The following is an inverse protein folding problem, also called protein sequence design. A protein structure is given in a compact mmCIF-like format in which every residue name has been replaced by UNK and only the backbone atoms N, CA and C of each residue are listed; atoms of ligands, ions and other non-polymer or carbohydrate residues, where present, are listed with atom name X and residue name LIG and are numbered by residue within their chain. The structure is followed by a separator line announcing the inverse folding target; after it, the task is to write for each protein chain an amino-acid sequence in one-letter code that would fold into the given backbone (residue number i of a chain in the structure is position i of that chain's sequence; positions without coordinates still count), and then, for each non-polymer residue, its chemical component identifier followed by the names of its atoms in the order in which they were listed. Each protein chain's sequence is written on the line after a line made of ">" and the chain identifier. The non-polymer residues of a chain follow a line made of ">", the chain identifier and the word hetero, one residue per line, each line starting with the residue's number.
data_IF_500303561144
#
_entry.id   IF_500303561144
#
_cell.length_a   1.000
_cell.length_b   1.000
_cell.length_c   1.000
_cell.angle_alpha   90.00
_cell.angle_beta   90.00
_cell.angle_gamma   90.00
#
_symmetry.space_group_name_H-M   'P 1'
#
loop_
_entity.id
_entity.type
_entity.pdbx_description
1 polymer ?
#
# COMPACT_ATOMS: atom_id res chain seq x y z
N UNK A 1 11.78 30.36 -3.62
CA UNK A 1 11.47 29.26 -4.83
C UNK A 1 10.00 29.21 -5.30
N UNK A 2 9.44 29.71 -5.67
CA UNK A 2 7.67 29.71 -5.85
C UNK A 2 7.27 28.49 -6.41
N UNK A 3 6.44 27.33 -6.10
CA UNK A 3 6.06 25.75 -6.79
C UNK A 3 5.03 26.58 -7.38
N UNK A 4 4.34 27.86 -7.05
CA UNK A 4 3.05 27.98 -7.48
C UNK A 4 1.90 27.27 -7.52
N UNK A 5 1.40 26.33 -5.71
CA UNK A 5 0.65 25.26 -5.76
C UNK A 5 -0.67 26.36 -5.69
N UNK A 6 -2.03 25.95 -5.81
CA UNK A 6 -3.13 26.10 -4.97
C UNK A 6 -3.38 25.85 -3.83
N UNK A 7 -3.11 26.82 -2.70
CA UNK A 7 -4.03 26.41 -1.40
C UNK A 7 -5.28 26.34 -1.69
N UNK A 8 -5.97 25.30 -1.08
CA UNK A 8 -6.88 25.31 -0.33
C UNK A 8 -7.53 25.47 0.93
N UNK A 9 -8.54 26.24 1.15
CA UNK A 9 -8.60 26.04 2.96
C UNK A 9 -9.54 25.16 3.03
N UNK A 10 -10.13 24.26 2.31
CA UNK A 10 -11.16 22.99 2.31
C UNK A 10 -10.40 21.69 3.31
N UNK A 11 -9.11 22.08 3.08
CA UNK A 11 -8.20 20.43 3.77
C UNK A 11 -8.88 18.87 3.07
N UNK A 12 -9.67 19.26 1.66
CA UNK A 12 -10.27 18.05 1.49
C UNK A 12 -9.61 17.02 0.65
N UNK A 13 -8.11 17.57 0.14
CA UNK A 13 -7.64 16.72 -0.82
C UNK A 13 -6.03 16.33 -0.53
N UNK A 14 -5.52 16.10 0.59
CA UNK A 14 -4.55 15.84 1.09
C UNK A 14 -3.45 14.34 -0.28
N UNK A 15 -3.40 14.61 -1.08
CA UNK A 15 -2.66 13.82 -2.13
C UNK A 15 -2.22 14.13 -3.57
N UNK A 16 -3.10 14.66 -4.33
CA UNK A 16 -2.95 15.48 -5.47
C UNK A 16 -1.99 16.57 -5.58
N UNK A 17 -0.79 17.26 -6.07
CA UNK A 17 -0.14 18.26 -6.41
C UNK A 17 -1.75 19.34 -7.45
N UNK A 18 -2.33 19.91 -6.76
CA UNK A 18 -2.94 20.96 -7.79
C UNK A 18 -1.79 22.55 -7.76
N UNK A 19 -1.17 22.72 -8.96
CA UNK A 19 -0.56 23.57 -9.76
C UNK A 19 -1.73 25.02 -9.91
N UNK A 20 -1.23 25.80 -9.47
CA UNK A 20 -2.07 27.48 -10.00
C UNK A 20 -2.26 27.45 -11.83
N UNK A 21 -3.22 27.81 -12.23
CA UNK A 21 -3.54 27.28 -13.96
C UNK A 21 -2.48 28.21 -14.73
N UNK A 22 -1.69 28.92 -14.00
CA UNK A 22 -0.89 29.91 -14.60
C UNK A 22 0.54 28.95 -14.55
N UNK A 23 0.71 28.05 -13.47
CA UNK A 23 2.20 27.34 -13.66
C UNK A 23 2.35 26.85 -15.43
N UNK A 24 4.01 27.33 -15.73
CA UNK A 24 4.85 26.47 -16.56
C UNK A 24 5.47 25.69 -16.67
N UNK A 25 5.21 24.53 -17.23
CA UNK A 25 6.25 23.12 -16.83
C UNK A 25 6.98 23.46 -17.86
N UNK A 26 8.93 23.48 -17.52
CA UNK A 26 9.88 23.00 -18.97
C UNK A 26 9.69 21.97 -20.08
N UNK A 27 9.37 22.34 -21.10
CA UNK A 27 9.37 21.27 -22.31
C UNK A 27 10.64 20.40 -21.93
N UNK A 28 10.26 19.56 -22.32
CA UNK A 28 10.97 18.06 -22.28
C UNK A 28 11.83 18.80 -23.48
N UNK A 29 13.75 17.92 -23.75
CA UNK A 29 13.80 18.01 -24.40
C UNK A 29 13.73 17.24 -25.82
N UNK A 30 13.87 17.25 -27.37
CA UNK A 30 13.38 16.37 -28.49
C UNK A 30 14.34 14.87 -28.42
N UNK A 31 14.02 13.88 -28.28
CA UNK A 31 14.77 12.50 -28.10
C UNK A 31 15.35 12.17 -29.31
N UNK A 32 16.15 12.01 -29.79
CA UNK A 32 16.93 11.45 -31.02
C UNK A 32 17.10 10.38 -31.30
N UNK A 33 16.85 9.13 -30.19
CA UNK A 33 16.64 7.49 -29.65
C UNK A 33 15.80 7.05 -28.79
N UNK A 34 15.42 5.97 -28.25
CA UNK A 34 14.89 5.56 -27.55
C UNK A 34 15.28 5.48 -26.46
N UNK A 35 14.48 5.76 -25.41
CA UNK A 35 14.98 6.11 -23.82
C UNK A 35 15.52 4.58 -23.47
N UNK A 36 16.68 4.48 -22.81
CA UNK A 36 17.48 3.50 -21.87
C UNK A 36 16.32 2.81 -21.09
N UNK A 37 16.16 1.53 -21.00
CA UNK A 37 15.75 1.24 -19.84
C UNK A 37 16.96 0.59 -18.33
N UNK A 38 17.88 0.81 -18.83
CA UNK A 38 19.07 0.81 -17.45
C UNK A 38 18.90 2.24 -16.43
N UNK A 39 18.42 3.58 -17.57
CA UNK A 39 18.16 4.98 -16.68
C UNK A 39 17.48 4.67 -15.42
N UNK A 40 16.19 3.75 -15.38
CA UNK A 40 15.29 3.29 -14.69
C UNK A 40 15.80 2.63 -13.54
N UNK A 41 16.64 1.89 -13.05
CA UNK A 41 17.37 1.79 -12.04
C UNK A 41 17.88 2.64 -11.38
N UNK A 42 18.17 3.67 -11.56
CA UNK A 42 19.04 4.76 -10.49
C UNK A 42 17.80 5.74 -10.24
N UNK A 43 16.60 5.96 -10.35
CA UNK A 43 15.23 6.39 -10.47
C UNK A 43 15.63 7.86 -10.88
N UNK A 44 15.14 8.77 -10.15
CA UNK A 44 15.46 10.24 -10.91
C UNK A 44 16.81 10.26 -11.30
N UNK A 45 17.57 10.27 -10.67
CA UNK A 45 19.18 10.56 -10.44
C UNK A 45 19.59 9.67 -12.01
N UNK A 46 19.13 8.68 -12.14
CA UNK A 46 19.60 7.79 -13.58
C UNK A 46 18.87 8.24 -14.78
N UNK A 47 17.48 8.53 -14.28
CA UNK A 47 16.88 8.99 -14.75
C UNK A 47 17.08 10.16 -15.82
N UNK A 48 17.42 11.55 -14.79
CA UNK A 48 17.73 12.91 -15.46
C UNK A 48 19.13 12.75 -16.08
N UNK A 49 19.95 11.88 -15.27
CA UNK A 49 21.17 11.84 -15.95
C UNK A 49 21.41 11.55 -17.50
N UNK A 50 20.76 10.93 -17.73
CA UNK A 50 20.95 9.77 -18.77
C UNK A 50 19.99 9.34 -19.44
N UNK A 51 18.94 9.72 -19.34
CA UNK A 51 17.60 9.37 -20.59
C UNK A 51 17.33 10.71 -21.72
N UNK A 52 18.11 11.53 -21.43
CA UNK A 52 18.09 12.84 -22.61
C UNK A 52 19.59 12.85 -22.88
N UNK A 53 19.56 13.54 -24.05
CA UNK A 53 20.84 14.36 -24.24
C UNK A 53 21.66 15.37 -23.41
N UNK A 54 20.76 15.77 -23.40
CA UNK A 54 20.98 17.10 -21.95
C UNK A 54 20.70 16.43 -20.89
N UNK A 55 21.43 16.66 -20.02
CA UNK A 55 21.51 16.55 -18.51
C UNK A 55 20.22 17.81 -17.56
N UNK A 56 19.42 16.89 -17.35
CA UNK A 56 18.15 17.44 -16.88
C UNK A 56 18.15 17.35 -15.38
N UNK A 57 19.40 17.53 -14.11
CA UNK A 57 19.74 17.51 -13.27
C UNK A 57 19.30 18.93 -12.66
N UNK A 58 20.01 20.42 -13.90
CA UNK A 58 19.95 22.15 -13.16
C UNK A 58 18.16 21.82 -13.43
N UNK A 59 17.77 21.41 -14.53
CA UNK A 59 15.96 21.84 -14.47
C UNK A 59 15.26 21.44 -13.60
N UNK A 60 15.43 20.30 -12.72
CA UNK A 60 14.82 19.63 -11.53
C UNK A 60 15.47 20.66 -10.42
N UNK A 61 16.96 21.01 -10.09
CA UNK A 61 17.21 21.88 -9.21
C UNK A 61 16.65 23.12 -8.82
N UNK A 62 16.47 24.05 -11.04
CA UNK A 62 15.55 24.87 -10.55
C UNK A 62 14.12 25.11 -10.30
N UNK A 63 13.38 24.23 -10.89
CA UNK A 63 11.83 24.12 -10.62
C UNK A 63 11.79 22.44 -10.63
N UNK A 64 11.50 21.83 -9.26
CA UNK A 64 11.09 21.18 -8.69
C UNK A 64 10.16 20.64 -9.21
N UNK A 65 8.84 20.76 -9.37
CA UNK A 65 7.76 20.73 -9.92
C UNK A 65 7.59 19.80 -11.39
N UNK A 66 8.28 20.19 -11.95
CA UNK A 66 8.58 19.27 -12.76
C UNK A 66 8.84 17.77 -12.66
N UNK A 67 9.77 17.21 -11.41
CA UNK A 67 9.40 16.34 -10.90
C UNK A 67 7.74 15.54 -10.91
N UNK A 68 7.12 16.71 -10.31
CA UNK A 68 6.16 16.19 -9.91
C UNK A 68 5.44 15.63 -11.02
N UNK A 69 4.89 16.61 -12.15
CA UNK A 69 4.32 16.20 -13.40
C UNK A 69 5.06 15.23 -13.87
N UNK A 70 6.33 14.66 -14.23
CA UNK A 70 6.66 13.30 -14.73
C UNK A 70 6.65 12.15 -13.78
N UNK A 71 6.84 12.36 -12.60
CA UNK A 71 6.14 11.37 -11.65
C UNK A 71 5.23 9.98 -12.28
N UNK A 72 3.91 10.97 -13.25
CA UNK A 72 2.91 10.01 -13.73
C UNK A 72 3.33 9.42 -14.48
N UNK A 73 3.90 9.37 -15.48
CA UNK A 73 4.10 8.61 -16.77
C UNK A 73 5.68 7.66 -16.34
N UNK A 74 6.86 8.50 -15.30
CA UNK A 74 7.63 7.42 -14.97
C UNK A 74 7.23 6.63 -13.72
N UNK A 75 6.74 6.49 -12.95
CA UNK A 75 6.24 5.55 -12.34
C UNK A 75 5.55 4.54 -13.04
N UNK A 76 4.64 4.73 -13.56
CA UNK A 76 3.98 3.35 -14.93
C UNK A 76 4.94 3.05 -15.66
N UNK A 77 6.24 3.74 -16.20
CA UNK A 77 7.41 2.91 -16.85
C UNK A 77 8.14 2.12 -15.85
N UNK A 78 8.15 2.84 -14.65
CA UNK A 78 9.13 1.64 -14.13
C UNK A 78 8.76 0.73 -13.43
N UNK A 79 6.92 0.77 -13.21
CA UNK A 79 6.36 -0.41 -12.57
C UNK A 79 6.51 -1.83 -13.69
N UNK A 80 5.99 -1.23 -15.05
CA UNK A 80 5.40 -1.91 -16.21
C UNK A 80 6.53 -2.44 -16.25
N UNK A 81 7.93 -1.88 -16.37
CA UNK A 81 9.39 -2.48 -16.48
C UNK A 81 9.70 -4.00 -15.50
N UNK A 82 9.09 -3.30 -14.12
CA UNK A 82 9.35 -4.07 -12.99
C UNK A 82 8.67 -5.20 -12.84
N UNK A 83 7.53 -5.23 -13.38
CA UNK A 83 6.85 -6.84 -13.81
C UNK A 83 6.97 -7.17 -14.88
N UNK A 84 7.61 -7.03 -16.27
CA UNK A 84 7.92 -7.70 -17.27
C UNK A 84 6.71 -7.56 -18.33
N UNK A 85 5.59 -6.51 -17.50
CA UNK A 85 4.43 -6.70 -18.60
C UNK A 85 4.89 -6.25 -20.16
N UNK A 86 5.41 -7.30 -21.25
CA UNK A 86 4.98 -7.12 -22.28
C UNK A 86 3.96 -7.30 -23.23
N UNK A 87 3.45 -6.00 -24.39
CA UNK A 87 2.22 -5.76 -25.14
C UNK A 87 1.19 -5.17 -24.29
N UNK A 88 1.48 -4.40 -23.47
CA UNK A 88 0.83 -3.74 -23.34
C UNK A 88 0.13 -2.56 -24.61
N UNK A 89 -1.69 -2.40 -24.92
CA UNK A 89 -2.09 -1.93 -25.87
C UNK A 89 -2.84 -0.48 -25.15
N UNK A 90 -3.18 -1.16 -23.53
CA UNK A 90 -4.33 -0.06 -22.85
C UNK A 90 -3.97 0.39 -21.66
N UNK A 91 -4.03 1.78 -21.00
CA UNK A 91 -3.80 2.27 -19.82
C UNK A 91 -4.68 3.24 -19.57
N UNK A 92 -4.98 2.60 -18.39
CA UNK A 92 -6.40 3.35 -17.57
C UNK A 92 -5.79 3.95 -16.44
N UNK A 93 -5.74 5.57 -16.42
CA UNK A 93 -6.02 6.45 -15.68
C UNK A 93 -6.55 6.68 -14.66
N UNK A 94 -6.95 6.26 -13.66
CA UNK A 94 -8.53 6.07 -12.67
C UNK A 94 -7.86 6.99 -11.45
N UNK A 95 -8.92 7.52 -11.55
CA UNK A 95 -9.06 8.83 -10.60
C UNK A 95 -8.80 9.91 -11.03
N UNK A 96 -8.62 10.42 -12.31
CA UNK A 96 -7.74 11.57 -12.93
C UNK A 96 -8.46 12.64 -13.29
N UNK A 97 -7.79 13.77 -12.78
CA UNK A 97 -8.34 15.08 -12.95
C UNK A 97 -7.83 16.11 -13.73
N UNK A 98 -8.27 16.89 -14.04
CA UNK A 98 -8.43 18.27 -14.93
C UNK A 98 -7.43 18.90 -14.23
N UNK A 99 -6.99 18.78 -13.15
CA UNK A 99 -5.89 19.67 -12.12
C UNK A 99 -4.73 19.10 -12.20
N UNK A 100 -4.33 17.66 -12.82
CA UNK A 100 -3.57 16.78 -12.52
C UNK A 100 -2.69 16.23 -13.41
N UNK A 101 -3.32 14.79 -13.92
CA UNK A 101 -3.17 14.00 -14.88
C UNK A 101 -3.41 14.46 -15.94
N UNK A 102 -4.61 14.80 -15.94
CA UNK A 102 -5.07 15.43 -17.59
C UNK A 102 -4.48 16.69 -17.91
N UNK A 103 -4.33 17.27 -16.80
CA UNK A 103 -3.53 18.72 -16.80
C UNK A 103 -2.17 18.49 -17.46
N UNK A 104 -1.45 17.81 -17.34
CA UNK A 104 0.16 17.33 -17.62
C UNK A 104 -0.29 16.79 -19.03
N UNK A 105 -0.96 15.63 -19.41
CA UNK A 105 -1.45 15.54 -20.89
C UNK A 105 -1.32 16.89 -21.40
N UNK A 106 -2.43 18.14 -21.58
CA UNK A 106 -3.05 18.86 -22.13
C UNK A 106 -1.71 19.94 -22.28
N UNK A 107 -0.75 20.03 -21.49
CA UNK A 107 -0.21 20.83 -21.17
C UNK A 107 1.47 20.68 -21.43
N UNK A 108 1.74 19.61 -21.47
CA UNK A 108 3.22 19.15 -21.45
C UNK A 108 3.34 17.53 -22.55
N UNK A 109 4.59 17.92 -23.03
CA UNK A 109 4.41 16.22 -23.61
C UNK A 109 5.12 15.55 -22.91
N UNK A 110 5.10 15.12 -21.40
CA UNK A 110 5.36 14.27 -20.95
C UNK A 110 4.86 13.08 -20.50
N UNK A 111 3.91 12.71 -20.66
CA UNK A 111 3.27 11.16 -21.45
C UNK A 111 4.25 10.64 -22.47
N UNK A 112 4.21 11.40 -23.00
CA UNK A 112 5.31 10.81 -24.62
C UNK A 112 6.18 10.00 -24.23
N UNK A 113 7.24 10.06 -22.84
CA UNK A 113 7.82 9.33 -22.56
C UNK A 113 7.43 8.15 -22.36
N UNK A 114 6.19 7.61 -22.41
CA UNK A 114 5.80 6.43 -22.40
C UNK A 114 6.02 5.45 -23.75
N UNK A 115 5.40 6.29 -25.03
CA UNK A 115 6.21 6.06 -26.04
C UNK A 115 7.96 6.01 -26.54
N UNK A 116 8.34 7.37 -25.57
CA UNK A 116 9.89 6.51 -25.71
C UNK A 116 10.36 5.87 -25.00
N UNK A 117 9.59 5.03 -23.87
CA UNK A 117 9.93 3.36 -23.60
C UNK A 117 9.99 2.48 -23.87
N UNK A 118 8.47 2.62 -24.71
CA UNK A 118 7.89 1.34 -25.52
C UNK A 118 8.09 1.82 -27.06
N UNK A 119 8.55 2.27 -28.01
CA UNK A 119 8.35 2.86 -29.45
C UNK A 119 7.71 1.87 -30.06
N UNK A 120 7.83 0.51 -29.94
CA UNK A 120 7.46 -0.82 -31.14
C UNK A 120 5.77 -0.93 -30.56
N UNK A 121 5.03 -0.09 -29.38
CA UNK A 121 3.74 -0.09 -28.97
C UNK A 121 2.54 0.69 -29.16
N UNK A 122 1.76 0.44 -30.26
CA UNK A 122 0.73 1.09 -29.88
C UNK A 122 -0.04 1.58 -28.94
N UNK A 123 0.16 2.21 -28.04
CA UNK A 123 -0.86 2.34 -26.89
C UNK A 123 -2.12 3.54 -26.75
N UNK A 124 -2.92 3.08 -26.33
CA UNK A 124 -4.40 3.93 -25.87
C UNK A 124 -4.02 4.36 -24.57
N UNK A 125 -4.56 5.32 -24.10
CA UNK A 125 -4.87 5.83 -23.04
C UNK A 125 -6.02 6.34 -22.75
N UNK A 126 -6.78 6.07 -21.62
CA UNK A 126 -7.91 6.51 -20.96
C UNK A 126 -7.68 7.48 -20.03
N UNK A 127 -7.87 9.20 -19.81
CA UNK A 127 -8.26 9.42 -18.77
C UNK A 127 -9.89 9.14 -17.72
N UNK A 128 -9.48 8.87 -16.74
CA UNK A 128 -11.11 8.29 -16.36
C UNK A 128 -11.34 8.52 -14.81
N UNK A 129 -11.75 9.96 -14.30
CA UNK A 129 -12.41 10.66 -13.50
C UNK A 129 -13.84 11.17 -13.13
N UNK A 130 -14.31 11.39 -12.73
CA UNK A 130 -15.64 12.47 -12.11
C UNK A 130 -15.67 13.93 -12.60
N UNK A 131 -14.20 14.43 -12.59
CA UNK A 131 -13.95 15.80 -12.91
C UNK A 131 -12.97 15.85 -14.58
N UNK A 132 -13.26 15.25 -15.11
CA UNK A 132 -12.33 14.38 -16.02
C UNK A 132 -13.22 15.52 -17.77
N UNK A 133 -12.18 16.09 -18.63
CA UNK A 133 -13.11 17.26 -19.98
C UNK A 133 -13.35 16.00 -20.79
N UNK A 134 -13.97 15.47 -20.89
CA UNK A 134 -14.32 14.74 -23.03
C UNK A 134 -12.96 15.13 -23.75
N UNK A 135 -13.22 16.23 -23.95
CA UNK A 135 -12.92 17.10 -25.27
C UNK A 135 -10.99 17.72 -24.95
N UNK A 136 -10.28 17.28 -23.92
CA UNK A 136 -8.77 17.85 -23.98
C UNK A 136 -7.82 17.53 -24.97
N UNK A 137 -7.91 18.36 -25.97
CA UNK A 137 -6.94 18.17 -26.86
C UNK A 137 -5.46 18.62 -26.38
N UNK A 138 -4.01 17.72 -26.52
CA UNK A 138 -2.70 18.02 -26.29
C UNK A 138 -2.39 19.51 -27.14
N UNK A 139 -1.62 20.54 -26.24
CA UNK A 139 -1.00 21.16 -27.19
C UNK A 139 0.40 21.20 -27.66
N UNK A 140 0.74 19.63 -28.04
CA UNK A 140 1.79 18.85 -28.47
C UNK A 140 1.56 17.53 -29.73
N UNK A 141 2.24 16.92 -30.52
CA UNK A 141 2.16 15.94 -31.41
C UNK A 141 2.46 14.64 -30.27
N UNK A 142 1.69 14.07 -30.26
CA UNK A 142 1.88 12.85 -29.58
C UNK A 142 1.76 11.05 -30.47
N UNK A 143 2.39 10.42 -29.98
CA UNK A 143 2.46 9.09 -30.40
C UNK A 143 1.25 8.06 -29.81
N UNK A 144 0.82 8.65 -28.90
CA UNK A 144 -0.14 7.80 -27.68
C UNK A 144 -1.37 8.52 -28.05
N UNK A 145 -2.47 7.41 -28.40
CA UNK A 145 -4.44 7.45 -28.55
C UNK A 145 -4.49 7.67 -27.02
N UNK A 146 -4.74 9.24 -27.15
CA UNK A 146 -5.75 9.40 -25.93
C UNK A 146 -7.58 9.47 -25.97
N UNK A 147 -7.85 8.95 -24.96
CA UNK A 147 -9.59 9.27 -24.75
C UNK A 147 -9.46 9.55 -23.11
N UNK A 148 -10.90 10.17 -23.26
CA UNK A 148 -11.21 10.44 -21.97
C UNK A 148 -12.72 10.28 -21.33
N UNK A 149 -12.69 9.88 -20.72
CA UNK A 149 -14.34 9.30 -19.71
C UNK A 149 -14.67 10.11 -18.41
N UNK A 150 -15.81 11.02 -18.22
CA UNK A 150 -16.05 11.72 -17.27
C UNK A 150 -16.95 10.52 -16.33
N UNK A 151 -16.67 9.80 -15.62
CA UNK A 151 -17.49 9.01 -14.30
C UNK A 151 -16.22 8.23 -13.83
N UNK A 152 -16.64 7.14 -12.73
CA UNK A 152 -15.91 6.47 -12.54
C UNK A 152 -15.37 5.12 -13.05
N UNK A 153 -14.72 4.63 -12.23
CA UNK A 153 -13.91 3.09 -12.98
C UNK A 153 -14.87 1.71 -13.32
N UNK A 154 -16.05 1.93 -12.15
CA UNK A 154 -17.04 1.16 -12.39
C UNK A 154 -17.78 1.48 -13.36
N UNK A 155 -18.15 2.44 -13.57
CA UNK A 155 -19.28 2.74 -14.82
C UNK A 155 -18.28 2.59 -16.10
N UNK A 156 -17.07 2.92 -16.21
CA UNK A 156 -16.35 2.60 -17.71
C UNK A 156 -16.44 1.15 -18.12
N UNK A 157 -15.97 0.28 -16.46
CA UNK A 157 -15.70 -1.11 -17.24
C UNK A 157 -17.09 -1.66 -17.06
N UNK A 158 -18.05 -1.27 -16.79
CA UNK A 158 -19.59 -1.69 -16.98
C UNK A 158 -20.11 -0.83 -18.49
N UNK A 159 -19.31 -0.11 -19.19
CA UNK A 159 -20.10 0.09 -20.40
C UNK A 159 -18.83 -0.16 -21.69
N UNK A 160 -17.96 -0.34 -21.63
CA UNK A 160 -16.69 -0.57 -22.25
C UNK A 160 -15.73 -1.77 -21.79
N UNK A 161 -15.64 -2.66 -22.96
CA UNK A 161 -15.02 -4.28 -22.79
C UNK A 161 -13.44 -3.75 -23.02
N UNK A 162 -12.87 -4.61 -22.08
CA UNK A 162 -11.45 -3.84 -22.15
C UNK A 162 -10.50 -5.98 -22.33
N UNK A 163 -9.51 -5.62 -22.75
CA UNK A 163 -8.78 -7.05 -22.63
C UNK A 163 -8.33 -6.79 -21.19
N UNK A 164 -7.96 -7.97 -20.29
CA UNK A 164 -7.48 -7.91 -19.17
C UNK A 164 -5.79 -8.60 -19.21
N UNK A 165 -5.34 -9.04 -20.41
CA UNK A 165 -4.11 -8.79 -20.36
C UNK A 165 -3.37 -8.24 -21.05
N UNK A 166 -3.75 -7.46 -21.44
CA UNK A 166 -3.08 -5.97 -22.58
C UNK A 166 -3.95 -4.72 -22.01
N UNK A 167 -4.05 -4.99 -21.14
CA UNK A 167 -4.44 -3.89 -19.81
C UNK A 167 -3.90 -3.47 -18.73
N UNK A 168 -3.53 -2.12 -18.70
CA UNK A 168 -3.04 -1.80 -17.25
C UNK A 168 -3.84 -0.80 -16.30
N UNK A 169 -4.29 -0.59 -15.51
CA UNK A 169 -4.43 0.40 -14.51
C UNK A 169 -3.56 1.01 -13.63
N UNK A 170 -3.70 2.45 -13.66
CA UNK A 170 -3.20 3.37 -12.63
C UNK A 170 -4.11 3.98 -12.01
N UNK A 171 -3.86 4.84 -10.59
CA UNK A 171 -4.34 4.94 -9.79
C UNK A 171 -2.71 6.05 -9.20
N UNK A 172 -3.14 7.47 -9.25
CA UNK A 172 -2.34 8.42 -9.01
C UNK A 172 -2.75 9.07 -7.39
N UNK A 173 -2.42 8.88 -6.49
CA UNK A 173 -2.60 9.89 -5.48
C UNK A 173 -4.01 9.55 -5.18
N UNK A 174 -4.85 8.18 -5.28
CA UNK A 174 -6.05 7.91 -4.91
C UNK A 174 -6.78 8.65 -3.51
N UNK A 175 -6.09 8.65 -2.61
CA UNK A 175 -6.23 9.15 -1.64
C UNK A 175 -7.09 8.88 -0.55
N UNK A 176 -7.66 7.24 -1.03
CA UNK A 176 -8.96 6.82 -0.13
C UNK A 176 -8.22 5.97 1.28
N UNK A 177 -6.80 6.27 1.49
CA UNK A 177 -6.58 6.18 2.64
C UNK A 177 -6.35 7.30 3.32
N UNK A 178 -6.36 8.33 3.18
CA UNK A 178 -6.26 9.73 4.37
C UNK A 178 -7.51 9.80 5.47
N UNK A 179 -7.97 9.19 5.68
CA UNK A 179 -8.90 8.77 6.96
C UNK A 179 -8.21 8.38 8.13
N UNK A 180 -6.84 7.59 8.19
CA UNK A 180 -6.11 7.24 8.88
C UNK A 180 -5.59 8.43 9.72
N UNK A 181 -4.97 9.72 9.07
CA UNK A 181 -4.59 11.00 9.63
C UNK A 181 -5.74 11.58 10.02
N UNK A 182 -6.74 11.94 8.84
CA UNK A 182 -7.60 12.81 9.11
C UNK A 182 -8.94 12.41 9.57
N UNK A 183 -9.39 11.74 9.76
CA UNK A 183 -10.42 10.89 10.66
C UNK A 183 -11.74 11.07 9.80
N UNK A 184 -11.24 11.37 8.37
CA UNK A 184 -12.35 12.00 7.46
C UNK A 184 -12.36 10.70 6.41
N UNK A 185 -13.58 9.75 6.14
CA UNK A 185 -13.84 8.65 5.01
C UNK A 185 -14.47 9.08 4.02
N UNK A 186 -15.15 10.01 3.98
CA UNK A 186 -16.16 10.29 2.96
C UNK A 186 -15.23 9.87 1.23
N UNK A 187 -14.02 10.08 1.29
CA UNK A 187 -12.97 9.89 0.22
C UNK A 187 -12.78 8.13 -0.13
N UNK A 188 -12.34 7.46 1.00
CA UNK A 188 -12.81 6.52 1.22
C UNK A 188 -14.19 5.40 0.23
N UNK A 189 -15.09 6.14 1.28
CA UNK A 189 -16.38 5.72 0.82
C UNK A 189 -17.03 5.84 -0.68
N UNK A 190 -16.43 6.84 -1.19
CA UNK A 190 -16.51 7.18 -2.65
C UNK A 190 -15.90 6.66 -3.71
N UNK A 191 -15.01 5.98 -3.26
CA UNK A 191 -13.96 4.95 -3.71
C UNK A 191 -14.21 3.41 -3.61
N UNK A 192 -14.91 3.26 -2.37
CA UNK A 192 -15.01 1.83 -2.38
C UNK A 192 -15.72 0.58 -3.13
N UNK A 193 -16.80 1.55 -3.46
CA UNK A 193 -17.25 -0.09 -4.70
C UNK A 193 -16.33 0.44 -6.07
N UNK A 194 -15.82 1.36 -6.08
CA UNK A 194 -14.82 1.06 -7.54
C UNK A 194 -13.66 0.05 -7.10
N UNK A 195 -13.11 0.01 -5.86
CA UNK A 195 -11.82 -0.55 -5.39
C UNK A 195 -12.52 -1.98 -5.31
N UNK A 196 -13.74 -2.50 -5.29
CA UNK A 196 -14.58 -3.48 -5.13
C UNK A 196 -14.28 -3.89 -6.60
N UNK A 197 -14.99 -3.34 -7.52
CA UNK A 197 -14.68 -3.34 -9.41
C UNK A 197 -13.29 -3.47 -9.28
N UNK A 198 -12.38 -2.87 -9.41
CA UNK A 198 -10.94 -3.28 -9.75
C UNK A 198 -10.41 -4.51 -9.14
N UNK A 199 -10.61 -4.71 -7.74
CA UNK A 199 -9.96 -6.07 -7.19
C UNK A 199 -10.98 -7.27 -8.07
N UNK A 200 -12.09 -7.07 -8.40
CA UNK A 200 -12.91 -8.41 -8.67
C UNK A 200 -12.37 -8.29 -11.07
N UNK A 201 -11.67 -7.46 -11.23
CA UNK A 201 -11.45 -6.84 -12.95
C UNK A 201 -10.62 -7.96 -13.74
N UNK A 202 -9.44 -8.74 -12.21
CA UNK A 202 -8.13 -9.46 -12.56
C UNK A 202 -7.14 -8.44 -13.61
N UNK A 203 -7.70 -7.26 -13.79
CA UNK A 203 -6.85 -6.47 -14.21
C UNK A 203 -5.48 -5.91 -13.36
N UNK A 204 -4.45 -5.85 -13.90
CA UNK A 204 -2.86 -5.19 -13.29
C UNK A 204 -3.66 -3.67 -13.15
N UNK A 205 -3.67 -3.59 -11.75
CA UNK A 205 -4.15 -2.23 -11.06
C UNK A 205 -2.56 -1.93 -10.34
N UNK A 206 -1.87 -0.38 -10.81
CA UNK A 206 -1.12 0.33 -9.73
C UNK A 206 -1.56 1.48 -9.35
N UNK A 207 -1.33 1.39 -7.90
CA UNK A 207 -1.15 2.58 -7.01
C UNK A 207 0.00 3.18 -6.77
N UNK A 208 0.01 4.54 -6.84
CA UNK A 208 1.34 5.09 -6.19
C UNK A 208 0.77 6.44 -5.04
N UNK A 209 0.66 5.83 -4.10
CA UNK A 209 0.46 6.35 -2.82
C UNK A 209 -0.08 5.68 -1.69
N UNK A 210 0.73 5.71 -0.57
CA UNK A 210 0.42 4.45 0.81
C UNK A 210 0.20 5.08 2.51
N UNK A 211 -0.98 5.39 2.19
CA UNK A 211 -1.51 6.10 3.76
C UNK A 211 -2.63 5.05 3.85
N UNK A 212 -3.18 4.25 4.79
CA UNK A 212 -4.17 3.60 5.08
C UNK A 212 -4.45 2.43 3.65
N UNK A 213 -4.26 2.73 2.48
CA UNK A 213 -4.60 2.07 1.33
C UNK A 213 -4.23 0.84 1.22
N UNK A 214 -3.44 0.19 2.02
CA UNK A 214 -2.77 -0.61 2.44
C UNK A 214 -3.70 -1.87 3.20
N UNK A 215 -3.83 -1.18 4.36
CA UNK A 215 -5.02 -1.38 5.13
C UNK A 215 -6.21 -2.20 4.57
N UNK A 216 -7.28 -1.68 3.30
CA UNK A 216 -7.88 -1.28 2.92
C UNK A 216 -7.80 -2.36 2.09
N UNK A 217 -6.54 -2.39 1.05
CA UNK A 217 -6.40 -3.52 0.07
C UNK A 217 -6.49 -5.26 0.94
N UNK A 218 -5.75 -4.90 1.76
CA UNK A 218 -5.31 -6.40 2.57
C UNK A 218 -6.48 -6.37 3.31
N UNK A 219 -7.56 -6.26 4.06
CA UNK A 219 -8.44 -6.82 5.35
C UNK A 219 -9.70 -5.83 4.96
N UNK A 220 -9.90 -5.53 3.90
CA UNK A 220 -10.85 -5.60 2.85
C UNK A 220 -11.36 -6.67 1.56
N UNK A 221 -10.45 -5.08 1.09
CA UNK A 221 -10.78 -6.04 -0.26
C UNK A 221 -10.30 -7.15 -0.21
N UNK A 222 -9.24 -7.80 0.37
CA UNK A 222 -8.73 -9.22 0.05
C UNK A 222 -8.05 -9.09 -0.97
N UNK A 223 -7.09 -7.85 -1.99
CA UNK A 223 -6.39 -8.05 -3.23
C UNK A 223 -5.14 -9.03 -3.12
N UNK A 224 -5.06 -9.01 -4.29
CA UNK A 224 -3.45 -10.38 -4.12
C UNK A 224 -2.56 -9.03 -4.69
N UNK A 225 -1.51 -9.17 -3.89
CA UNK A 225 -0.39 -8.39 -4.01
C UNK A 225 -0.15 -8.88 -5.24
N UNK A 226 0.65 -8.57 -6.48
CA UNK A 226 1.31 -9.02 -7.29
C UNK A 226 3.12 -7.79 -7.36
N UNK A 227 3.10 -6.75 -6.26
CA UNK A 227 3.84 -5.91 -6.46
C UNK A 227 4.19 -5.67 -4.71
N UNK A 228 4.61 -5.62 -3.57
CA UNK A 228 4.40 -5.35 -2.20
C UNK A 228 4.51 -3.93 -2.33
N UNK A 229 4.23 -3.11 -1.78
CA UNK A 229 4.72 -1.47 -1.60
C UNK A 229 5.73 -1.20 -1.52
N UNK A 230 6.12 -0.27 -1.52
CA UNK A 230 8.00 0.01 -1.90
C UNK A 230 8.07 1.57 -2.13
N UNK A 231 8.92 2.64 -1.75
CA UNK A 231 9.21 3.42 -2.60
C UNK A 231 9.46 3.49 -3.86
N UNK A 232 8.52 4.55 -4.38
CA UNK A 232 8.69 4.83 -5.34
C UNK A 232 9.76 5.84 -6.24
N UNK A 233 10.76 5.48 -7.01
CA UNK A 233 11.92 6.22 -7.05
C UNK A 233 11.68 6.87 -8.42
N UNK A 234 10.64 7.31 -8.38
CA UNK A 234 10.22 8.53 -9.43
C UNK A 234 8.74 9.19 -8.58
N UNK A 235 9.16 9.76 -7.61
CA UNK A 235 8.27 10.23 -6.20
C UNK A 235 8.17 11.57 -6.70
N UNK A 236 7.32 12.34 -6.30
CA UNK A 236 7.03 13.77 -6.36
C UNK A 236 8.26 14.72 -5.65
N UNK A 237 8.46 15.59 -6.08
CA UNK A 237 9.70 16.66 -5.60
C UNK A 237 8.98 17.65 -4.73
N UNK A 238 7.93 17.73 -5.08
CA UNK A 238 6.55 18.71 -3.93
C UNK A 238 6.75 17.81 -2.77
N UNK A 239 6.34 18.62 -1.46
CA UNK A 239 5.86 18.02 -0.67
C UNK A 239 5.09 19.42 0.23
N UNK A 240 3.91 18.59 0.69
CA UNK A 240 2.33 19.56 1.38
C UNK A 240 2.11 19.22 2.54
N UNK A 241 2.31 20.23 3.81
CA UNK A 241 1.93 20.16 4.96
C UNK A 241 1.09 20.72 5.28
N UNK A 242 0.55 20.72 6.63
CA UNK A 242 -0.93 21.44 6.83
C UNK A 242 -0.01 22.63 7.40
N UNK A 243 -0.72 23.63 7.54
CA UNK A 243 -0.36 25.20 7.89
C UNK A 243 -0.19 24.78 9.36
N UNK A 244 1.22 25.10 9.81
CA UNK A 244 1.76 25.42 11.10
C UNK A 244 2.83 24.20 11.53
N UNK A 245 2.29 23.01 10.58
CA UNK A 245 2.57 21.82 10.79
C UNK A 245 4.34 21.29 9.94
N UNK A 246 4.58 22.39 9.80
CA UNK A 246 6.20 22.16 8.25
C UNK A 246 6.94 21.41 9.38
N UNK A 247 6.98 21.17 10.47
CA UNK A 247 8.01 20.05 11.13
C UNK A 247 7.39 18.62 11.26
N UNK A 248 6.02 18.67 11.34
CA UNK A 248 5.66 17.24 11.97
C UNK A 248 4.53 16.66 10.86
N UNK A 249 4.15 17.08 9.99
CA UNK A 249 3.23 16.46 8.93
C UNK A 249 3.84 16.77 7.57
N UNK A 250 4.28 16.04 7.01
CA UNK A 250 4.93 16.00 5.36
C UNK A 250 3.95 15.09 4.40
N UNK A 251 3.50 15.48 3.71
CA UNK A 251 3.44 14.20 2.83
C UNK A 251 3.55 14.64 1.17
N UNK A 252 4.29 13.30 0.36
CA UNK A 252 4.62 13.57 -0.77
C UNK A 252 4.04 12.62 -1.56
N UNK A 253 3.55 13.44 -3.68
CA UNK A 253 2.90 13.01 -3.99
C UNK A 253 3.36 11.31 -4.04
N UNK A 254 2.80 10.32 -5.00
CA UNK A 254 3.40 9.59 -5.57
C UNK A 254 4.40 8.96 -4.77
N UNK A 255 4.99 8.86 -3.62
CA UNK A 255 5.85 8.77 -2.13
C UNK A 255 5.94 7.32 -2.68
N UNK A 256 5.00 6.70 -2.61
CA UNK A 256 5.39 5.16 -2.85
C UNK A 256 4.20 4.24 -3.70
N UNK A 257 4.51 3.04 -3.74
CA UNK A 257 4.11 2.12 -5.56
C UNK A 257 3.64 0.84 -5.03
N UNK A 258 2.85 0.32 -5.41
CA UNK A 258 2.60 -1.11 -5.07
C UNK A 258 1.55 -1.55 -6.24
N UNK A 259 1.36 -2.99 -6.52
CA UNK A 259 0.62 -3.35 -7.86
C UNK A 259 -0.38 -4.83 -7.18
N UNK A 260 -1.48 -4.44 -7.61
CA UNK A 260 -2.34 -5.79 -6.99
C UNK A 260 -3.05 -6.02 -8.54
N UNK A 261 -3.03 -7.67 -8.49
CA UNK A 261 -4.32 -8.29 -9.73
C UNK A 261 -5.27 -9.40 -9.02
N UNK A 262 -6.63 -9.09 -9.39
CA UNK A 262 -7.63 -9.95 -8.39
C UNK A 262 -7.57 -9.61 -6.73
N UNK A 263 -8.47 -10.96 -6.47
CA UNK A 263 -8.68 -10.85 -4.76
C UNK A 263 -8.86 -12.20 -4.38
N UNK A 264 -8.88 -12.33 -3.07
CA UNK A 264 -9.17 -13.77 -2.18
C UNK A 264 -10.19 -13.47 -1.69
N UNK A 265 -11.27 -14.19 -2.36
CA UNK A 265 -13.00 -14.31 -1.96
C UNK A 265 -13.05 -14.93 -0.37
N UNK A 266 -11.98 -15.66 0.01
CA UNK A 266 -11.91 -15.76 1.14
C UNK A 266 -11.93 -14.59 2.86
N UNK A 267 -10.58 -13.44 2.17
CA UNK A 267 -10.29 -12.24 2.86
C UNK A 267 -10.82 -11.01 2.75
N UNK A 268 -11.79 -11.06 1.42
CA UNK A 268 -12.69 -9.92 0.96
C UNK A 268 -13.88 -10.11 2.18
N UNK A 269 -14.12 -8.46 2.76
CA UNK A 269 -14.88 -8.20 3.57
C UNK A 269 -15.75 -7.77 2.53
N UNK A 270 -17.47 -7.19 2.79
CA UNK A 270 -18.21 -6.56 2.50
C UNK A 270 -18.88 -5.56 3.62
N UNK A 271 -18.63 -4.35 3.30
CA UNK A 271 -18.69 -3.10 3.97
C UNK A 271 -19.96 -2.07 3.52
N UNK A 272 -20.33 -2.13 4.17
CA UNK A 272 -21.60 -1.17 3.86
C UNK A 272 -21.32 0.37 3.77
N UNK A 273 -21.98 1.62 2.84
CA UNK A 273 -21.12 2.87 2.72
C UNK A 273 -21.35 3.58 4.19
N UNK A 274 -20.51 3.81 4.74
CA UNK A 274 -20.54 4.76 5.76
C UNK A 274 -20.67 4.03 7.43
N UNK A 275 -20.37 2.83 7.16
CA UNK A 275 -20.60 1.78 8.31
C UNK A 275 -19.00 1.70 9.03
N UNK A 276 -18.44 2.80 9.61
CA UNK A 276 -17.08 3.08 10.47
C UNK A 276 -17.13 2.03 11.55
N UNK A 277 -18.36 1.75 12.16
CA UNK A 277 -17.61 0.85 13.14
C UNK A 277 -17.01 -0.28 12.42
N UNK A 278 -17.75 -0.94 11.62
CA UNK A 278 -17.22 -2.07 11.14
C UNK A 278 -16.07 -2.27 10.48
N UNK A 279 -15.65 -1.21 9.64
CA UNK A 279 -14.58 -0.65 9.27
C UNK A 279 -13.56 -0.41 10.16
N UNK A 280 -13.50 0.40 11.53
CA UNK A 280 -12.20 0.65 12.45
C UNK A 280 -12.18 -0.97 12.87
N UNK A 281 -13.58 -1.80 13.06
CA UNK A 281 -13.16 -3.42 13.45
C UNK A 281 -12.37 -3.90 12.46
N UNK A 282 -12.17 -4.24 11.46
CA UNK A 282 -11.83 -4.93 10.58
C UNK A 282 -9.92 -3.99 10.63
N UNK A 283 -10.07 -3.16 10.41
CA UNK A 283 -9.01 -2.09 10.26
C UNK A 283 -7.98 -2.62 11.73
N UNK A 284 -8.67 -2.79 12.77
CA UNK A 284 -7.71 -3.55 14.36
C UNK A 284 -7.30 -4.97 14.57
N UNK A 285 -8.65 -5.51 13.79
CA UNK A 285 -8.16 -7.37 13.68
C UNK A 285 -6.70 -7.33 13.59
N UNK A 286 -6.50 -8.27 14.21
CA UNK A 286 -5.06 -9.00 14.32
C UNK A 286 -5.14 -9.99 13.45
N UNK A 287 -4.75 -9.86 12.06
CA UNK A 287 -4.43 -10.74 11.36
C UNK A 287 -3.52 -11.75 10.78
N UNK A 288 -3.07 -12.80 10.92
CA UNK A 288 -2.05 -13.30 10.55
C UNK A 288 -1.71 -13.31 9.13
N UNK A 289 -1.38 -12.32 8.53
CA UNK A 289 -1.63 -12.00 7.09
C UNK A 289 0.01 -12.40 6.53
N UNK A 290 0.31 -12.75 5.84
CA UNK A 290 1.01 -13.46 4.60
C UNK A 290 0.98 -13.29 3.04
N UNK A 291 1.29 -12.39 2.69
CA UNK A 291 1.52 -12.02 1.28
C UNK A 291 2.78 -12.55 0.86
N UNK A 292 3.02 -13.07 -0.62
CA UNK A 292 3.96 -12.86 -1.61
C UNK A 292 3.83 -12.02 -2.67
N UNK A 293 4.70 -11.56 -3.39
CA UNK A 293 4.27 -10.65 -4.21
C UNK A 293 5.05 -11.73 -5.42
N UNK A 294 5.06 -11.08 -6.70
CA UNK A 294 5.36 -11.68 -8.30
C UNK A 294 7.63 -11.99 -7.89
N UNK A 295 8.15 -10.89 -7.46
CA UNK A 295 9.43 -10.84 -6.89
C UNK A 295 9.90 -11.79 -5.59
N UNK A 296 8.87 -12.30 -5.25
CA UNK A 296 8.94 -13.60 -4.05
C UNK A 296 9.89 -12.48 -2.69
N UNK A 297 9.02 -11.37 -2.50
CA UNK A 297 8.83 -10.57 -1.64
C UNK A 297 7.57 -11.22 -0.61
N UNK A 298 7.80 -10.71 0.59
CA UNK A 298 6.91 -11.45 1.62
C UNK A 298 6.50 -10.63 2.88
N UNK A 299 5.21 -10.35 2.60
CA UNK A 299 4.73 -9.04 3.50
C UNK A 299 4.06 -10.39 4.73
N UNK A 300 5.16 -10.12 6.27
CA UNK A 300 4.69 -10.88 7.36
C UNK A 300 4.67 -9.91 8.63
N UNK A 301 3.62 -9.63 9.01
CA UNK A 301 3.19 -9.23 11.00
C UNK A 301 3.80 -8.14 10.47
N UNK A 302 3.63 -7.21 9.27
CA UNK A 302 3.79 -5.61 8.92
C UNK A 302 5.29 -5.47 8.37
N UNK A 303 5.92 -6.14 8.23
CA UNK A 303 6.99 -5.99 7.75
C UNK A 303 7.18 -6.81 6.20
N UNK A 304 7.76 -6.52 5.30
CA UNK A 304 8.34 -6.38 4.27
C UNK A 304 9.75 -6.83 3.73
N UNK A 305 9.42 -8.27 3.53
CA UNK A 305 11.23 -9.11 3.73
C UNK A 305 11.23 -9.28 2.34
N UNK A 306 12.62 -9.63 1.39
CA UNK A 306 13.32 -9.86 0.58
C UNK A 306 12.85 -11.30 0.32
N UNK A 307 12.94 -11.56 -0.94
CA UNK A 307 13.36 -13.26 -0.64
C UNK A 307 14.09 -14.14 -0.15
N UNK A 308 15.53 -13.51 0.11
CA UNK A 308 16.27 -14.30 0.43
C UNK A 308 16.18 -13.91 2.20
N UNK A 309 15.40 -12.70 2.54
CA UNK A 309 15.49 -12.43 3.99
C UNK A 309 14.02 -13.63 4.61
N UNK A 310 13.31 -13.74 3.46
CA UNK A 310 11.94 -14.31 3.69
C UNK A 310 12.07 -16.29 3.79
N UNK A 311 13.41 -17.15 3.14
CA UNK A 311 14.17 -17.82 2.86
C UNK A 311 15.23 -17.94 4.26
N UNK A 312 15.73 -17.21 4.67
CA UNK A 312 16.41 -17.13 6.13
C UNK A 312 15.30 -17.15 7.43
N UNK A 313 14.01 -16.76 7.42
CA UNK A 313 13.63 -16.43 8.25
C UNK A 313 12.70 -17.48 8.86
N UNK A 314 13.34 -17.71 10.18
CA UNK A 314 13.08 -19.14 11.23
C UNK A 314 11.79 -18.75 11.58
N UNK A 315 10.89 -17.90 11.45
CA UNK A 315 9.33 -18.05 11.75
C UNK A 315 8.69 -18.23 10.59
N UNK A 316 8.80 -17.77 9.16
CA UNK A 316 8.43 -18.33 8.31
C UNK A 316 8.37 -20.21 8.13
N UNK A 317 9.51 -20.42 8.04
CA UNK A 317 10.03 -21.58 8.02
C UNK A 317 9.23 -22.68 8.89
N UNK A 318 8.97 -22.56 10.46
CA UNK A 318 8.06 -23.25 11.23
C UNK A 318 6.58 -22.85 10.93
N UNK A 319 5.98 -21.55 10.63
CA UNK A 319 4.82 -21.53 9.65
C UNK A 319 4.47 -22.71 8.63
N UNK A 320 5.43 -22.61 7.97
CA UNK A 320 5.48 -23.58 6.49
C UNK A 320 5.55 -25.74 7.43
N UNK A 321 6.01 -25.35 8.00
CA UNK A 321 5.67 -26.82 8.65
C UNK A 321 4.87 -27.50 9.76
N UNK A 322 3.90 -26.33 10.19
CA UNK A 322 2.95 -26.27 11.17
C UNK A 322 1.86 -26.84 9.82
N UNK A 323 1.62 -26.03 8.55
CA UNK A 323 0.84 -26.46 7.85
C UNK A 323 0.91 -27.33 6.99
N UNK A 324 2.06 -28.03 7.12
CA UNK A 324 1.86 -29.90 6.11
C UNK A 324 1.63 -31.20 7.11
N UNK A 325 1.03 -30.43 8.39
CA UNK A 325 0.87 -31.63 8.82
C UNK A 325 -1.01 -32.11 9.26
N UNK A 326 -1.68 -31.51 8.48
CA UNK A 326 -2.68 -31.72 8.07
C UNK A 326 -3.18 -32.75 7.34
N UNK A 327 -3.78 -34.28 7.36
CA UNK A 327 -3.60 -35.50 6.44
C UNK A 327 -4.83 -35.21 5.42
N UNK A 328 -4.24 -35.11 4.09
CA UNK A 328 -4.98 -34.64 3.55
C UNK A 328 -6.18 -36.15 2.89
N UNK A 329 -7.06 -36.02 3.20
CA UNK A 329 -7.95 -37.21 2.31
C UNK A 329 -7.63 -36.66 0.50
N UNK A 330 -7.58 -36.72 0.03
CA UNK A 330 -7.57 -37.19 -1.62
C UNK A 330 -9.17 -37.04 -2.23
N UNK A 331 -9.49 -36.25 -2.14
CA UNK A 331 -10.65 -36.12 -3.50
C UNK A 331 -10.17 -35.39 -4.84
N UNK A 332 -10.51 -36.29 -5.68
CA UNK A 332 -10.41 -36.40 -6.94
C UNK A 332 -11.14 -34.83 -7.45
N UNK A 333 -10.27 -34.10 -8.10
CA UNK A 333 -11.01 -33.00 -9.03
C UNK A 333 -11.77 -33.37 -10.43
N UNK A 334 -12.93 -33.16 -10.16
CA UNK A 334 -13.65 -33.64 -11.70
C UNK A 334 -14.44 -32.19 -12.01
N UNK A 335 -13.69 -32.26 -13.10
CA UNK A 335 -14.14 -30.88 -14.36
C UNK A 335 -15.77 -30.05 -14.26
N UNK A 336 -16.13 -29.34 -13.73
CA UNK A 336 -17.48 -28.96 -14.65
C UNK A 336 -17.67 -28.44 -15.76
N UNK A 337 -17.57 -28.94 -16.50
CA UNK A 337 -18.36 -28.34 -17.79
C UNK A 337 -19.02 -27.22 -17.72
N UNK A 338 -19.28 -26.11 -19.01
CA UNK A 338 -19.52 -24.83 -19.33
C UNK A 338 -20.85 -25.23 -20.25
N UNK A 339 -22.09 -24.48 -18.90
CA UNK A 339 -23.40 -24.87 -20.01
C UNK A 339 -23.81 -23.58 -20.25
N UNK A 340 -23.99 -23.01 -21.51
CA UNK A 340 -24.90 -21.79 -21.89
C UNK A 340 -26.03 -21.61 -21.57
N UNK A 341 -26.77 -20.42 -21.57
CA UNK A 341 -27.92 -19.72 -20.53
C UNK A 341 -29.69 -20.51 -21.15
N UNK A 342 -30.28 -20.25 -20.07
CA UNK A 342 -31.41 -20.67 -19.89
C UNK A 342 -32.45 -19.32 -20.05
N UNK A 343 -33.48 -19.44 -21.20
CA UNK A 343 -33.95 -18.16 -20.81
C UNK A 343 -35.18 -18.15 -20.02
N UNK A 344 -35.53 -16.71 -19.66
CA UNK A 344 -37.04 -15.95 -19.43
C UNK A 344 -38.22 -16.61 -19.37
N UNK A 345 -38.78 -17.27 -18.47
CA UNK A 345 -40.34 -17.06 -18.46
C UNK A 345 -40.72 -16.92 -16.85
N UNK A 346 -41.43 -15.81 -17.14
CA UNK A 346 -42.16 -15.08 -16.12
C UNK A 346 -43.47 -16.17 -15.69
N UNK A 347 -43.58 -16.02 -14.15
CA UNK A 347 -45.29 -15.72 -13.73
C UNK A 347 -45.37 -15.60 -12.12
N UNK A 348 -45.51 -14.61 -11.61
CA UNK A 348 -46.32 -14.53 -10.71
C UNK A 348 -46.97 -15.41 -8.98
N UNK A 349 -46.50 -14.42 -8.16
CA UNK A 349 -47.28 -14.46 -6.74
C UNK A 349 -47.92 -15.49 -6.49
N UNK A 350 -47.71 -15.61 -4.74
CA UNK A 350 -48.53 -15.50 -3.67
C UNK A 350 -47.72 -15.65 -2.36
N UNK A 351 -48.82 -15.19 -1.16
CA UNK A 351 -48.16 -14.90 0.08
C UNK A 351 -48.69 -16.29 0.66
N UNK A 352 -48.22 -16.64 1.81
CA UNK A 352 -48.56 -16.55 3.49
C UNK A 352 -47.69 -17.11 4.28
N UNK A 353 -47.79 -16.46 5.63
CA UNK A 353 -46.83 -16.70 6.41
C UNK A 353 -47.32 -17.54 7.77
N UNK A 354 -46.38 -17.95 8.56
CA UNK A 354 -46.84 -18.53 9.79
C UNK A 354 -45.65 -19.35 10.10
N UNK A 355 -45.14 -18.71 11.21
CA UNK A 355 -45.09 -19.27 13.11
C UNK A 355 -43.86 -20.57 13.03
N UNK A 356 -43.37 -20.23 13.73
CA UNK A 356 -43.12 -20.91 15.34
C UNK A 356 -42.28 -22.71 15.07
N UNK A 357 -41.59 -23.23 15.86
CA UNK A 357 -40.96 -22.90 17.32
C UNK A 357 -39.89 -24.29 17.26
N UNK A 358 -38.63 -24.48 18.04
CA UNK A 358 -38.58 -24.41 19.44
C UNK A 358 -36.88 -25.00 19.03
N UNK A 359 -35.79 -24.12 19.82
CA UNK A 359 -35.10 -24.79 21.31
C UNK A 359 -34.37 -25.96 21.06
N UNK A 360 -33.13 -25.71 20.72
CA UNK A 360 -32.51 -26.73 21.77
C UNK A 360 -31.34 -26.13 22.21
N UNK A 361 -30.87 -26.75 23.77
CA UNK A 361 -29.99 -26.46 24.28
C UNK A 361 -28.94 -27.47 24.48
N UNK A 362 -28.04 -27.52 24.35
CA UNK A 362 -26.79 -28.52 24.62
C UNK A 362 -25.64 -28.06 25.18
N UNK A 363 -25.07 -28.05 26.97
CA UNK A 363 -24.22 -27.49 27.65
C UNK A 363 -23.15 -28.72 26.99
N UNK A 364 -21.71 -28.20 27.27
CA UNK A 364 -20.23 -28.39 27.74
C UNK A 364 -19.92 -29.59 28.01
N UNK A 365 -18.36 -30.32 27.85
CA UNK A 365 -17.86 -29.72 28.69
C UNK A 365 -16.11 -29.23 27.75
N UNK A 366 -15.48 -27.99 29.08
CA UNK A 366 -14.68 -27.49 29.52
C UNK A 366 -13.14 -28.83 29.30
N UNK A 367 -12.08 -28.44 28.72
CA UNK A 367 -11.40 -29.39 29.15
C UNK A 367 -9.43 -28.41 29.23
N UNK A 368 -9.48 -27.95 30.36
CA UNK A 368 -8.19 -27.44 30.90
C UNK A 368 -7.21 -28.41 30.54
N UNK A 369 -6.18 -28.00 29.59
CA UNK A 369 -4.16 -28.78 29.82
C UNK A 369 -3.67 -27.98 30.38
N UNK A 370 -2.99 -28.44 31.76
CA UNK A 370 -2.10 -28.36 32.07
C UNK A 370 -1.04 -28.31 31.11
N UNK A 371 0.20 -27.60 31.53
CA UNK A 371 1.42 -28.46 30.95
C UNK A 371 2.50 -27.62 31.64
N UNK A 372 2.82 -27.78 33.43
CA UNK A 372 4.04 -27.35 33.37
C UNK A 372 5.00 -27.88 32.63
N UNK A 373 6.16 -26.90 32.63
CA UNK A 373 7.40 -27.17 32.03
C UNK A 373 8.23 -26.25 33.10
N UNK A 374 9.18 -26.84 33.82
CA UNK A 374 9.97 -26.12 34.78
C UNK A 374 11.85 -26.37 34.36
N UNK A 375 11.97 -24.96 34.40
CA UNK A 375 13.61 -25.00 34.12
C UNK A 375 13.83 -23.64 35.23
N UNK A 376 15.04 -24.08 36.10
CA UNK A 376 15.04 -22.96 36.79
C UNK A 376 16.28 -21.74 36.38
N UNK A 377 16.22 -20.95 36.85
CA UNK A 377 17.17 -20.15 36.29
C UNK A 377 17.03 -19.03 37.78
N UNK A 378 18.12 -18.60 38.54
CA UNK A 378 18.21 -17.73 39.67
C UNK A 378 17.23 -16.75 40.09
N UNK A 379 16.55 -17.21 41.13
CA UNK A 379 15.48 -16.29 42.33
C UNK A 379 16.49 -15.93 43.22
N UNK A 380 17.22 -14.45 43.19
CA UNK A 380 16.88 -13.61 43.93
C UNK A 380 16.97 -12.14 43.63
N UNK A 381 16.08 -11.05 43.97
CA UNK A 381 15.40 -10.43 44.51
C UNK A 381 13.79 -9.83 44.40
N UNK A 382 13.94 -8.96 45.60
CA UNK A 382 12.54 -9.10 46.19
C UNK A 382 11.60 -8.51 45.38
N UNK A 383 10.43 -9.09 45.61
CA UNK A 383 9.12 -8.42 45.42
C UNK A 383 8.41 -7.04 46.16
N UNK A 384 8.38 -6.05 45.41
CA UNK A 384 7.38 -5.19 45.90
C UNK A 384 5.68 -5.34 46.22
N UNK A 385 5.65 -5.11 47.46
CA UNK A 385 4.52 -4.82 47.80
C UNK A 385 3.62 -3.51 46.87
N UNK A 386 2.83 -4.17 45.45
CA UNK A 386 2.05 -3.25 45.05
C UNK A 386 1.41 -4.07 44.33
N UNK A 387 0.12 -4.20 43.86
CA UNK A 387 -0.48 -5.78 43.15
C UNK A 387 -0.45 -4.49 41.23
N UNK A 388 -0.15 -3.97 40.96
CA UNK A 388 -0.05 -3.82 39.30
C UNK A 388 0.46 -4.86 38.54
N UNK A 389 -0.92 -5.17 38.39
CA UNK A 389 -0.63 -6.00 36.59
C UNK A 389 0.51 -5.34 35.86
N UNK A 390 1.68 -6.28 35.87
CA UNK A 390 2.98 -6.47 34.55
C UNK A 390 2.20 -6.28 33.09
N UNK A 391 1.89 -5.12 32.65
CA UNK A 391 1.42 -5.29 31.07
C UNK A 391 3.05 -5.45 30.12
N UNK A 392 1.94 -5.69 28.66
CA UNK A 392 2.81 -6.28 27.51
C UNK A 392 2.80 -4.66 27.04
N UNK A 393 3.15 -3.83 26.72
CA UNK A 393 3.49 -2.75 25.96
C UNK A 393 3.30 -2.85 24.58
N UNK A 394 2.41 -2.16 23.82
CA UNK A 394 2.07 -2.24 21.79
C UNK A 394 3.45 -1.86 21.63
N UNK A 395 3.65 -2.53 20.36
CA UNK A 395 4.71 -2.07 19.94
C UNK A 395 4.76 -1.88 18.34
N UNK A 396 5.42 -1.63 17.32
CA UNK A 396 5.74 -1.14 15.79
C UNK A 396 7.06 -1.81 15.64
N UNK A 397 7.33 -2.72 14.58
CA UNK A 397 8.00 -3.36 14.14
C UNK A 397 8.73 -2.45 12.52
N UNK A 398 9.60 -1.44 12.26
CA UNK A 398 9.89 -1.22 10.88
C UNK A 398 11.09 -1.76 10.39
N UNK A 399 11.33 -2.13 8.96
CA UNK A 399 12.61 -2.22 8.52
C UNK A 399 12.89 -1.10 7.85
N UNK A 400 14.26 -1.14 7.57
CA UNK A 400 15.05 0.46 7.10
C UNK A 400 14.35 -0.52 5.23
N UNK A 401 14.72 0.35 4.55
CA UNK A 401 14.03 0.38 3.02
C UNK A 401 15.16 -0.67 2.15
N UNK A 402 16.70 -0.52 2.88
CA UNK A 402 17.52 -1.45 2.20
C UNK A 402 17.65 -2.80 3.04
N UNK A 403 16.56 -2.77 4.34
CA UNK A 403 16.78 -3.89 5.21
C UNK A 403 17.81 -4.33 6.13
N UNK A 404 19.04 -3.33 6.02
CA UNK A 404 20.38 -3.11 7.14
C UNK A 404 19.81 -2.75 8.39
N UNK A 405 18.29 -2.37 8.76
CA UNK A 405 18.48 -1.70 9.91
C UNK A 405 17.03 -2.22 10.41
N UNK A 406 16.55 -2.32 11.50
CA UNK A 406 15.73 -2.72 12.01
C UNK A 406 15.11 -1.99 13.13
N UNK A 407 13.52 -0.73 12.94
CA UNK A 407 13.46 -0.02 14.14
C UNK A 407 12.04 -0.21 15.11
N UNK A 408 12.27 -0.89 16.16
CA UNK A 408 11.37 -0.42 17.14
C UNK A 408 10.87 0.38 17.74
N UNK A 409 9.02 0.31 18.10
CA UNK A 409 8.75 1.56 18.41
C UNK A 409 7.87 0.93 20.07
N UNK A 410 7.94 0.89 20.71
CA UNK A 410 7.53 0.83 21.86
C UNK A 410 6.48 1.44 22.99
N UNK A 411 5.14 1.73 22.90
CA UNK A 411 4.73 2.63 23.39
C UNK A 411 4.50 2.45 24.81
N UNK A 412 4.85 3.13 26.18
CA UNK A 412 5.50 3.20 27.56
C UNK A 412 4.81 4.20 27.76
N UNK A 413 3.29 4.75 27.93
CA UNK A 413 2.50 5.58 28.60
C UNK A 413 2.77 5.90 29.95
N UNK A 414 2.71 4.95 31.25
CA UNK A 414 2.78 4.79 32.34
C UNK A 414 4.85 4.70 32.54
N UNK A 415 5.54 5.30 31.85
CA UNK A 415 7.44 5.25 32.02
C UNK A 415 7.41 6.79 32.14
N UNK A 416 7.78 6.90 33.31
CA UNK A 416 8.08 8.23 34.10
C UNK A 416 9.86 8.65 33.66
N UNK A 417 10.19 7.45 33.58
CA UNK A 417 11.82 7.63 33.58
C UNK A 417 12.72 6.08 32.97
N UNK A 418 13.75 5.80 32.06
CA UNK A 418 14.22 4.96 32.21
C UNK A 418 15.19 4.12 33.10
N UNK A 419 15.43 4.59 34.35
CA UNK A 419 16.56 4.10 35.04
C UNK A 419 15.94 2.46 35.28
N UNK A 420 14.99 2.75 35.52
CA UNK A 420 14.52 1.22 35.84
C UNK A 420 14.58 0.30 34.56
N UNK A 421 14.32 1.02 33.88
CA UNK A 421 13.98 0.09 32.27
C UNK A 421 15.51 -0.63 32.22
N UNK A 422 15.05 -1.97 32.24
CA UNK A 422 16.17 -2.93 31.40
C UNK A 422 16.00 -3.48 30.20
N UNK A 423 17.10 -3.31 29.14
CA UNK A 423 16.75 -3.83 28.14
C UNK A 423 18.02 -5.01 27.02
N UNK A 424 17.38 -5.82 27.15
CA UNK A 424 18.34 -7.39 26.64
C UNK A 424 18.24 -7.50 25.34
N UNK A 425 19.46 -7.22 24.31
CA UNK A 425 19.08 -7.72 23.37
C UNK A 425 20.28 -9.13 22.55
N UNK A 426 19.81 -9.60 22.28
CA UNK A 426 20.17 -10.60 21.66
C UNK A 426 20.74 -10.75 20.48
N UNK A 427 21.17 -12.04 19.72
CA UNK A 427 20.97 -11.96 18.10
C UNK A 427 19.46 -12.18 17.31
N UNK A 428 18.85 -13.13 18.26
CA UNK A 428 17.63 -12.87 17.61
C UNK A 428 16.43 -12.68 18.76
N UNK A 429 16.47 -12.18 19.69
CA UNK A 429 15.23 -11.45 20.94
C UNK A 429 16.11 -10.66 21.30
N UNK A 430 14.61 -9.75 21.88
CA UNK A 430 14.61 -8.57 22.59
C UNK A 430 13.87 -8.47 23.90
N UNK A 431 14.12 -8.59 24.74
CA UNK A 431 13.33 -8.27 26.04
C UNK A 431 13.59 -7.07 27.03
N UNK A 432 12.42 -6.21 26.89
CA UNK A 432 12.47 -5.27 27.75
C UNK A 432 12.05 -5.19 28.98
N UNK A 433 12.16 -5.27 29.99
CA UNK A 433 11.32 -5.25 31.46
C UNK A 433 11.45 -3.62 32.35
N UNK A 434 10.42 -3.55 32.65
CA UNK A 434 10.68 -1.93 33.52
C UNK A 434 9.70 -3.09 34.61
N UNK A 435 10.15 -3.27 36.23
CA UNK A 435 9.63 -3.79 37.11
C UNK A 435 8.26 -2.90 37.28
N UNK A 436 7.43 -3.62 37.66
CA UNK A 436 6.11 -3.21 37.75
C UNK A 436 5.45 -2.49 37.02
N UNK A 437 5.80 -2.34 36.19
CA UNK A 437 5.12 -1.83 34.84
C UNK A 437 5.08 -2.35 33.52
N UNK A 438 6.11 -2.81 32.99
CA UNK A 438 6.50 -3.43 31.76
C UNK A 438 6.97 -4.75 31.47
N UNK A 439 6.93 -5.62 30.73
CA UNK A 439 7.36 -6.72 30.20
C UNK A 439 7.07 -6.90 28.58
N UNK A 440 8.37 -6.70 27.86
CA UNK A 440 7.56 -7.54 26.42
C UNK A 440 9.01 -8.25 26.15
N UNK A 441 8.67 -9.53 25.80
CA UNK A 441 9.62 -10.60 24.99
C UNK A 441 9.28 -10.27 23.43
N UNK A 442 10.06 -9.87 22.36
CA UNK A 442 10.42 -10.48 21.17
C UNK A 442 10.86 -11.31 20.56
N UNK A 443 10.91 -12.43 19.89
CA UNK A 443 11.34 -13.20 18.37
C UNK A 443 11.66 -12.12 17.70
N UNK A 444 13.09 -12.00 17.31
CA UNK A 444 13.63 -11.02 15.68
C UNK A 444 13.18 -11.90 15.13
N UNK A 445 12.70 -11.23 14.16
CA UNK A 445 12.91 -11.87 12.64
C UNK A 445 13.64 -12.51 12.16
N UNK A 446 15.00 -11.52 12.46
CA UNK A 446 16.34 -11.66 11.93
C UNK A 446 17.93 -12.01 12.60
N UNK A 447 18.65 -12.63 12.96
CA UNK A 447 20.01 -11.91 13.61
C UNK A 447 20.28 -10.38 13.25
N UNK A 448 20.43 -10.05 14.78
CA UNK A 448 20.78 -8.92 14.48
C UNK A 448 22.09 -8.13 15.28
N UNK A 449 23.19 -7.38 15.00
CA UNK A 449 24.62 -7.07 15.88
C UNK A 449 24.03 -5.80 16.81
N UNK A 450 24.28 -6.69 17.60
CA UNK A 450 23.46 -6.46 19.51
C UNK A 450 24.51 -5.15 19.40
N UNK A 451 25.43 -5.27 19.15
CA UNK A 451 26.93 -4.58 19.66
C UNK A 451 26.55 -2.66 19.51
N UNK A 452 25.52 -2.43 18.67
CA UNK A 452 25.57 -1.22 17.93
C UNK A 452 23.89 -1.08 18.29
N UNK A 453 23.56 -1.26 19.16
CA UNK A 453 21.61 -1.04 19.28
C UNK A 453 22.24 -0.13 20.63
N UNK A 454 21.30 0.99 20.13
CA UNK A 454 21.07 2.07 20.67
C UNK A 454 19.66 2.31 21.48
N UNK A 455 19.43 2.04 21.91
CA UNK A 455 17.70 2.44 22.72
C UNK A 455 17.89 4.50 23.25
N UNK A 456 16.42 4.81 22.70
CA UNK A 456 16.39 6.03 23.03
C UNK A 456 14.57 6.29 23.42
N UNK A 457 14.45 6.77 24.43
CA UNK A 457 13.39 7.25 24.92
C UNK A 457 13.24 9.04 24.51
N UNK A 458 12.02 8.66 24.49
CA UNK A 458 11.04 10.14 24.25
C UNK A 458 10.24 10.49 25.75
N UNK A 459 10.45 11.35 26.43
CA UNK A 459 9.50 11.69 27.49
C UNK A 459 8.45 12.21 27.18
N UNK A 460 8.45 13.03 26.22
CA UNK A 460 7.12 13.88 25.62
C UNK A 460 6.15 12.63 24.95
N UNK A 461 7.19 11.93 23.88
CA UNK A 461 6.22 11.31 22.99
C UNK A 461 5.16 9.51 24.11
N UNK A 462 6.75 9.40 25.25
CA UNK A 462 6.13 8.12 25.45
C UNK A 462 6.63 6.89 25.11
N UNK A 463 7.18 6.80 24.25
CA UNK A 463 8.11 5.85 23.87
C UNK A 463 9.50 5.40 23.73
N UNK A 464 9.87 4.10 23.40
CA UNK A 464 11.26 3.81 23.12
C UNK A 464 11.03 3.13 22.45
N UNK A 465 12.39 3.69 21.67
CA UNK A 465 12.84 3.53 20.31
C UNK A 465 14.47 2.74 19.89
N UNK A 466 14.12 1.20 19.68
CA UNK A 466 15.36 0.75 19.61
C UNK A 466 15.88 0.61 17.42
N UNK A 467 17.27 1.24 17.85
CA UNK A 467 17.60 0.89 16.09
C UNK A 467 18.70 -0.38 15.93
N UNK A 468 18.40 -1.92 15.58
CA UNK A 468 19.08 -2.25 15.18
C UNK A 468 19.74 -2.48 13.46
N UNK A 469 21.09 -3.30 14.11
CA UNK A 469 21.74 -3.34 12.62
C UNK A 469 21.66 -5.54 12.06
N UNK A 470 20.92 -4.94 10.94
CA UNK A 470 20.46 -6.89 10.82
C UNK A 470 21.95 -7.08 9.42
#
# INVERSE_FOLDING_TARGET
>A
MNLDLEQRQDGMYSGTFRWTEHKQFPALPTRTAPASMSSLTGGWQGYLSGSHEMNLIPWATTDPSFLDALSFPMTYIYINTILSRRNVSTILIIGATVKAEQRVWCNTSYWNEIAAFYPDQAIQMWFIGPEVLVDCAPKHESKLSVSSYCGTIGDFLSSHSVDVETTIMIGYNTGFGNFVESNRYDLLWSWLPDLYTIAASGILTIFAYMNGEFAIHTKVLGSNFVYLPKDNPFSAASHLHEEGKQNTSWSRANSFVYAIQGYDLKRQQRIAPGDIKHLNKLLEMDVDLHLTDHLGRHYYRGMILSKEQAAKSKVLSQSTNNATNVPTKSNKVVNPKVNQPIQDKAMSKNIQAATSTKENATKLPDKSIDSNANHPMDKDKAIPKDGQAIITPKYQLISSLNNTKMKIIIQTPALTSTKAMDLQVSNDQLLLTVPGLYHLYLELPWQVDNAKTIPKYSKKDKVVTIILEV
#
